data_IF_847298270804
#
_entry.id   IF_847298270804
#
_cell.length_a   1.000
_cell.length_b   1.000
_cell.length_c   1.000
_cell.angle_alpha   90.00
_cell.angle_beta   90.00
_cell.angle_gamma   90.00
#
_symmetry.space_group_name_H-M   'P 1'
#
loop_
_entity.id
_entity.type
_entity.pdbx_description
1 polymer ?
#
# COMPACT_ATOMS: atom_id res chain seq x y z
N UNK A 1 21.04 37.30 7.84
CA UNK A 1 21.10 35.85 6.61
C UNK A 1 19.42 35.53 6.48
N UNK A 2 18.62 35.61 5.48
CA UNK A 2 17.40 35.27 5.46
C UNK A 2 17.11 33.60 5.73
N UNK A 3 16.56 33.27 6.71
CA UNK A 3 16.03 32.10 7.19
C UNK A 3 15.46 31.65 5.40
N UNK A 4 16.06 30.41 5.08
CA UNK A 4 15.03 30.26 3.53
C UNK A 4 14.50 29.13 3.62
N UNK A 5 13.66 29.35 4.19
CA UNK A 5 12.30 28.87 4.75
C UNK A 5 11.39 28.25 2.84
N UNK A 6 11.39 26.56 3.07
CA UNK A 6 10.53 26.09 2.19
C UNK A 6 9.43 26.67 2.10
N UNK A 7 9.22 27.46 0.90
CA UNK A 7 7.45 28.60 0.05
C UNK A 7 6.62 27.31 -0.31
N UNK A 8 5.25 27.04 0.54
CA UNK A 8 4.47 26.66 -0.24
C UNK A 8 3.95 26.94 -1.91
N UNK A 9 4.10 25.94 -2.74
CA UNK A 9 3.80 26.33 -3.98
C UNK A 9 2.44 27.13 -3.98
N UNK A 10 2.82 28.81 -5.13
CA UNK A 10 1.94 29.47 -5.18
C UNK A 10 0.78 29.17 -6.39
N UNK A 11 1.72 27.84 -7.29
CA UNK A 11 0.57 27.18 -7.99
C UNK A 11 0.55 25.91 -8.23
N UNK A 12 -0.83 25.23 -9.29
CA UNK A 12 -0.60 23.45 -9.40
C UNK A 12 0.15 23.44 -9.95
N UNK A 13 0.79 23.91 -11.02
CA UNK A 13 2.23 23.84 -11.85
C UNK A 13 3.33 23.42 -10.96
N UNK A 14 3.87 24.39 -10.10
CA UNK A 14 4.86 24.54 -8.55
C UNK A 14 4.47 23.26 -7.91
N UNK A 15 3.70 23.10 -7.54
CA UNK A 15 2.92 21.97 -6.47
C UNK A 15 2.96 21.02 -7.42
N UNK A 16 3.07 20.57 -8.61
CA UNK A 16 3.30 18.95 -9.62
C UNK A 16 4.60 19.08 -9.70
N UNK A 17 5.22 19.44 -10.04
CA UNK A 17 6.63 19.72 -10.12
C UNK A 17 6.99 19.07 -8.81
N UNK A 18 7.08 19.77 -7.32
CA UNK A 18 7.67 19.37 -6.50
C UNK A 18 7.42 18.05 -5.62
N UNK A 19 5.89 17.02 -6.22
CA UNK A 19 5.80 16.04 -6.20
C UNK A 19 6.57 14.96 -6.84
N UNK A 20 6.20 15.69 -8.17
CA UNK A 20 6.95 14.77 -9.11
C UNK A 20 8.71 15.20 -8.95
N UNK A 21 9.32 15.32 -8.49
CA UNK A 21 10.50 15.59 -7.48
C UNK A 21 10.96 14.60 -6.74
N UNK A 22 9.86 14.79 -5.59
CA UNK A 22 9.79 13.74 -4.84
C UNK A 22 9.97 12.03 -5.18
N UNK A 23 9.27 11.72 -6.26
CA UNK A 23 9.21 10.52 -6.74
C UNK A 23 10.12 10.12 -7.83
N UNK A 24 10.72 11.26 -8.14
CA UNK A 24 11.92 10.94 -9.03
C UNK A 24 13.12 10.18 -8.05
N UNK A 25 13.18 10.49 -6.71
CA UNK A 25 13.92 10.14 -6.23
C UNK A 25 13.60 8.82 -5.37
N UNK A 26 12.25 8.64 -5.45
CA UNK A 26 11.71 7.28 -5.05
C UNK A 26 12.14 6.87 -6.55
N UNK A 27 13.14 5.64 -6.36
CA UNK A 27 13.99 4.31 -7.33
C UNK A 27 12.82 3.64 -7.81
N UNK A 28 11.51 3.57 -7.28
CA UNK A 28 10.81 2.26 -7.27
C UNK A 28 9.55 3.05 -7.66
N UNK A 29 8.79 2.57 -8.85
CA UNK A 29 7.56 3.08 -9.23
C UNK A 29 6.28 3.01 -8.49
N UNK A 30 6.44 1.64 -7.57
CA UNK A 30 5.54 1.15 -6.32
C UNK A 30 5.48 2.50 -5.22
N UNK A 31 6.25 2.70 -4.61
CA UNK A 31 7.21 3.55 -3.41
C UNK A 31 6.50 4.64 -4.15
N UNK A 32 6.89 5.23 -5.30
CA UNK A 32 6.66 6.56 -6.51
C UNK A 32 4.45 6.62 -6.39
N UNK A 33 3.79 5.60 -6.67
CA UNK A 33 2.75 5.47 -6.45
C UNK A 33 1.79 5.96 -4.65
N UNK A 34 2.63 4.95 -3.73
CA UNK A 34 2.15 4.76 -2.78
C UNK A 34 2.39 6.38 -1.86
N UNK A 35 3.94 7.18 -2.34
CA UNK A 35 4.10 8.24 -2.23
C UNK A 35 2.53 9.37 -2.73
N UNK A 36 2.73 9.22 -3.86
CA UNK A 36 1.10 10.09 -4.45
C UNK A 36 0.12 9.70 -3.54
N UNK A 37 -0.42 8.21 -2.94
CA UNK A 37 -1.42 7.92 -2.59
C UNK A 37 -1.54 8.76 -1.18
N UNK A 38 -0.79 8.61 -0.27
CA UNK A 38 -0.12 9.08 1.06
C UNK A 38 -0.04 10.88 0.98
N UNK A 39 0.09 11.24 0.22
CA UNK A 39 0.30 12.73 0.22
C UNK A 39 -1.20 13.23 -0.04
N UNK A 40 -1.97 13.12 -1.17
CA UNK A 40 -3.31 12.59 -1.17
C UNK A 40 -4.48 12.29 0.16
N UNK A 41 -3.95 11.32 0.71
CA UNK A 41 -4.71 10.69 2.01
C UNK A 41 -4.22 12.00 3.22
N UNK A 42 -3.36 12.34 3.21
CA UNK A 42 -2.79 13.21 4.22
C UNK A 42 -3.10 14.86 4.38
N UNK A 43 -3.19 15.32 3.03
CA UNK A 43 -4.16 16.23 2.59
C UNK A 43 -5.32 16.26 3.05
N UNK A 44 -5.92 15.09 2.68
CA UNK A 44 -7.70 14.86 2.80
C UNK A 44 -7.92 14.67 4.80
N UNK A 45 -6.42 13.97 4.98
CA UNK A 45 -6.51 13.52 6.57
C UNK A 45 -7.12 15.37 7.48
N UNK A 46 -6.59 16.19 6.85
CA UNK A 46 -6.41 17.70 7.61
C UNK A 46 -7.95 18.24 7.31
N UNK A 47 -8.68 17.55 6.50
CA UNK A 47 -10.26 18.02 6.01
C UNK A 47 -11.25 17.36 6.58
N UNK A 48 -10.64 16.19 7.56
CA UNK A 48 -11.82 15.34 8.06
C UNK A 48 -12.59 16.01 8.74
N UNK A 49 -13.72 16.49 9.39
CA UNK A 49 -14.53 16.53 10.33
C UNK A 49 -14.33 15.70 11.90
N UNK A 50 -14.75 16.57 12.93
CA UNK A 50 -14.42 16.64 14.05
C UNK A 50 -15.05 15.02 14.74
N UNK A 51 -16.41 14.73 13.93
CA UNK A 51 -17.10 13.57 13.85
C UNK A 51 -16.41 11.91 13.35
N UNK A 52 -15.38 11.96 12.60
CA UNK A 52 -14.72 10.94 11.98
C UNK A 52 -13.24 11.15 11.66
N UNK A 53 -12.84 9.78 11.05
CA UNK A 53 -11.73 9.54 11.22
C UNK A 53 -11.55 8.24 10.10
N UNK A 54 -10.13 8.71 9.76
CA UNK A 54 -9.33 7.20 8.79
C UNK A 54 -8.78 6.06 9.12
N UNK A 55 -9.53 5.19 8.34
CA UNK A 55 -8.83 3.74 8.63
C UNK A 55 -8.79 3.26 7.34
N UNK A 56 -8.69 1.82 7.51
CA UNK A 56 -8.24 0.97 6.42
C UNK A 56 -6.75 0.90 6.23
N UNK A 57 -6.47 0.82 4.36
CA UNK A 57 -5.23 0.38 3.74
C UNK A 57 -4.50 2.29 3.88
N UNK A 58 -5.26 3.01 3.57
CA UNK A 58 -4.77 4.36 3.62
C UNK A 58 -4.01 5.22 5.06
N UNK A 59 -4.89 4.73 5.62
CA UNK A 59 -4.59 5.16 7.09
C UNK A 59 -2.69 4.42 7.78
N UNK A 60 -3.20 3.02 7.22
CA UNK A 60 -1.81 2.01 7.58
C UNK A 60 -0.96 2.85 6.88
N UNK A 61 -1.10 2.85 5.69
CA UNK A 61 0.02 3.54 4.65
C UNK A 61 0.48 5.13 5.61
N UNK A 62 -0.16 5.44 5.84
CA UNK A 62 0.37 6.75 6.19
C UNK A 62 0.86 6.84 7.67
N UNK A 63 0.29 6.17 8.52
CA UNK A 63 0.33 5.89 9.55
C UNK A 63 2.24 5.52 9.98
N UNK A 64 2.83 4.60 9.12
CA UNK A 64 4.20 3.88 9.06
C UNK A 64 4.71 4.64 8.13
N UNK A 65 6.43 4.29 7.98
CA UNK A 65 7.33 4.87 7.29
C UNK A 65 6.88 4.07 5.24
N UNK A 66 7.16 5.21 4.54
CA UNK A 66 6.56 4.98 3.01
C UNK A 66 7.50 3.56 2.25
N UNK A 67 8.39 2.81 2.95
CA UNK A 67 9.14 1.87 2.97
C UNK A 67 8.43 0.55 3.36
N UNK A 68 7.47 0.54 4.27
CA UNK A 68 6.59 -0.17 4.63
C UNK A 68 5.45 -0.24 4.36
N UNK A 69 4.94 0.70 3.49
CA UNK A 69 4.17 1.41 3.40
C UNK A 69 3.06 0.60 1.62
N UNK A 70 2.13 -0.01 1.64
CA UNK A 70 1.40 -0.72 0.56
C UNK A 70 0.44 0.69 -0.37
N UNK A 71 0.54 0.36 -1.94
CA UNK A 71 -0.14 1.51 -2.71
C UNK A 71 -2.04 0.78 -2.05
N UNK A 72 -2.54 1.86 -1.65
CA UNK A 72 -3.82 1.75 -1.15
C UNK A 72 -4.92 2.71 -2.12
N UNK A 73 -6.04 1.97 -3.08
CA UNK A 73 -6.87 2.73 -3.76
C UNK A 73 -7.38 3.65 -3.04
N UNK A 74 -8.54 3.34 -2.29
CA UNK A 74 -9.53 3.90 -1.40
C UNK A 74 -8.91 4.88 -0.25
N UNK A 75 -9.41 6.07 0.27
CA UNK A 75 -9.22 6.56 1.08
C UNK A 75 -10.83 6.26 2.19
N UNK A 76 -10.87 4.80 3.15
CA UNK A 76 -11.68 4.96 3.94
C UNK A 76 -11.59 5.49 5.47
N UNK A 77 -12.81 5.79 5.72
CA UNK A 77 -13.11 6.17 6.82
C UNK A 77 -14.33 5.92 7.22
N UNK A 78 -14.51 6.26 9.13
CA UNK A 78 -15.76 6.08 9.88
C UNK A 78 -16.28 7.14 10.47
N UNK A 79 -17.88 7.37 10.68
CA UNK A 79 -18.22 8.94 11.12
C UNK A 79 -18.84 8.20 12.45
N UNK A 80 -19.33 9.06 13.14
CA UNK A 80 -20.17 9.07 14.53
C UNK A 80 -21.45 9.99 14.00
N UNK A 81 -22.60 9.72 14.59
CA UNK A 81 -23.60 10.65 14.15
C UNK A 81 -24.44 10.01 13.03
N UNK A 82 -25.14 10.64 12.12
CA UNK A 82 -25.88 10.92 11.08
C UNK A 82 -24.89 10.60 10.09
N UNK A 83 -25.29 9.88 8.46
CA UNK A 83 -24.86 10.19 7.38
C UNK A 83 -24.56 11.68 6.98
N UNK A 84 -26.25 12.59 6.98
CA UNK A 84 -26.23 13.99 6.93
C UNK A 84 -25.35 14.59 7.57
N UNK A 85 -25.52 14.39 9.03
CA UNK A 85 -24.25 15.10 10.00
C UNK A 85 -22.73 14.77 9.62
N UNK A 86 -22.34 14.05 9.29
CA UNK A 86 -21.59 14.09 8.37
C UNK A 86 -20.93 15.10 7.42
N UNK A 87 -21.96 14.12 6.04
CA UNK A 87 -21.65 14.80 5.01
C UNK A 87 -21.67 16.43 5.04
N UNK A 88 -22.64 16.84 5.37
CA UNK A 88 -22.38 18.47 5.86
C UNK A 88 -21.14 19.40 6.17
N UNK A 89 -20.84 18.46 7.27
CA UNK A 89 -20.00 18.73 8.19
C UNK A 89 -18.56 18.50 7.29
N UNK A 90 -18.51 17.34 6.28
CA UNK A 90 -17.15 17.01 5.24
C UNK A 90 -17.35 17.93 4.52
N UNK A 91 -18.51 18.79 3.94
CA UNK A 91 -18.66 19.39 2.49
C UNK A 91 -18.10 20.58 3.26
N UNK A 92 -18.29 21.22 4.36
CA UNK A 92 -17.74 22.35 5.48
C UNK A 92 -16.69 22.78 5.01
N UNK A 93 -15.56 21.47 5.63
CA UNK A 93 -14.44 20.91 5.85
C UNK A 93 -13.66 20.95 4.45
N UNK A 94 -13.99 21.01 3.50
CA UNK A 94 -13.57 20.65 2.19
C UNK A 94 -14.00 22.24 1.11
N UNK A 95 -14.67 22.43 1.77
CA UNK A 95 -14.78 24.24 1.10
C UNK A 95 -13.78 25.18 1.99
N UNK A 96 -13.72 25.38 3.37
CA UNK A 96 -13.02 25.77 4.06
C UNK A 96 -11.78 25.64 3.55
N UNK A 97 -10.97 24.10 3.26
CA UNK A 97 -10.04 23.65 2.47
C UNK A 97 -8.74 23.69 3.58
N UNK A 98 -7.67 22.93 3.16
CA UNK A 98 -6.46 23.19 3.81
C UNK A 98 -5.31 23.66 2.81
N UNK A 99 -4.67 24.69 3.34
CA UNK A 99 -3.41 25.05 2.96
C UNK A 99 -3.48 25.19 1.16
N UNK A 100 -4.23 25.96 0.73
CA UNK A 100 -4.51 26.02 -0.61
C UNK A 100 -5.26 24.65 -1.66
N UNK A 101 -5.21 24.03 -0.49
CA UNK A 101 -5.96 22.87 -1.11
C UNK A 101 -7.44 22.90 -0.41
N UNK A 102 -8.40 22.85 -1.41
CA UNK A 102 -10.01 22.76 -1.67
C UNK A 102 -11.02 21.48 -1.79
N UNK A 103 -12.34 21.70 -1.74
CA UNK A 103 -12.66 20.37 -2.43
C UNK A 103 -13.99 20.10 -2.50
N UNK A 104 -14.99 19.52 -3.45
CA UNK A 104 -16.24 18.96 -3.07
C UNK A 104 -16.60 17.59 -3.21
N UNK A 105 -17.25 17.05 -3.11
CA UNK A 105 -17.80 15.19 -3.38
C UNK A 105 -19.47 15.26 -4.14
N UNK A 106 -19.28 14.05 -4.86
CA UNK A 106 -20.62 13.84 -5.18
C UNK A 106 -20.69 12.47 -4.62
N UNK A 107 -21.92 11.93 -4.46
CA UNK A 107 -22.14 10.25 -4.57
C UNK A 107 -21.81 9.62 -5.74
N UNK A 108 -20.89 8.32 -5.63
CA UNK A 108 -20.69 8.18 -6.54
C UNK A 108 -21.53 6.04 -6.55
N UNK A 109 -21.77 5.56 -7.76
CA UNK A 109 -22.11 3.97 -7.60
C UNK A 109 -20.99 3.24 -7.46
N UNK A 110 -21.67 2.56 -6.27
CA UNK A 110 -21.08 1.27 -6.00
C UNK A 110 -21.63 0.10 -6.72
N UNK A 111 -20.43 -0.49 -7.48
CA UNK A 111 -21.51 -2.07 -8.35
C UNK A 111 -21.54 -2.75 -7.26
N UNK A 112 -20.84 -3.08 -5.89
CA UNK A 112 -20.75 -4.06 -5.32
C UNK A 112 -20.85 -3.20 -3.96
N UNK A 113 -21.58 -3.53 -2.67
CA UNK A 113 -21.74 -3.64 -1.62
C UNK A 113 -21.30 -4.91 -0.64
N UNK A 114 -20.20 -5.39 -0.09
CA UNK A 114 -20.74 -6.56 0.99
C UNK A 114 -21.78 -6.74 1.45
N UNK A 115 -22.54 -7.74 1.71
CA UNK A 115 -23.34 -7.73 2.58
C UNK A 115 -23.59 -7.50 4.31
N UNK A 116 -24.40 -6.82 4.68
CA UNK A 116 -24.43 -6.39 6.32
C UNK A 116 -23.48 -4.70 6.29
N UNK A 117 -22.73 -4.30 4.96
CA UNK A 117 -22.25 -2.80 4.85
C UNK A 117 -22.90 -2.07 4.93
N UNK A 118 -23.00 -0.99 5.57
CA UNK A 118 -23.98 0.37 4.98
C UNK A 118 -22.11 1.55 4.92
N UNK A 119 -22.17 1.87 3.78
CA UNK A 119 -21.05 2.04 2.89
C UNK A 119 -21.57 3.04 1.77
N UNK A 120 -21.30 4.62 2.20
CA UNK A 120 -21.10 5.67 1.31
C UNK A 120 -20.05 5.75 0.59
N UNK A 121 -20.04 5.56 -0.59
CA UNK A 121 -19.01 5.41 -1.48
C UNK A 121 -18.99 6.92 -2.57
N UNK A 122 -18.14 7.83 -1.99
CA UNK A 122 -18.02 8.61 -2.50
C UNK A 122 -16.95 9.38 -3.63
N UNK A 123 -16.95 10.12 -4.75
CA UNK A 123 -15.78 10.74 -5.38
C UNK A 123 -16.02 12.19 -4.70
N UNK A 124 -14.05 12.47 -4.38
CA UNK A 124 -13.98 13.68 -3.82
C UNK A 124 -13.01 13.98 -4.86
N UNK A 125 -13.56 15.30 -4.78
CA UNK A 125 -13.01 16.07 -5.91
C UNK A 125 -11.58 17.30 -5.07
N UNK A 126 -10.22 17.21 -5.29
CA UNK A 126 -9.58 17.87 -4.81
C UNK A 126 -8.50 18.43 -5.53
N UNK A 127 -8.55 20.50 -5.44
CA UNK A 127 -8.40 21.24 -6.18
C UNK A 127 -7.22 22.32 -5.65
N UNK A 128 -6.30 22.33 -6.24
CA UNK A 128 -5.18 22.79 -5.51
C UNK A 128 -5.50 24.28 -6.23
N UNK A 129 -5.32 25.36 -5.49
CA UNK A 129 -5.44 27.14 -6.03
C UNK A 129 -6.67 27.19 -7.18
N UNK A 130 -7.59 26.67 -7.23
CA UNK A 130 -8.84 26.50 -7.47
C UNK A 130 -8.21 25.41 -9.35
N UNK A 131 -7.52 25.01 -8.96
CA UNK A 131 -7.34 23.59 -10.16
C UNK A 131 -7.03 22.28 -9.93
N UNK A 132 -8.50 21.35 -10.31
CA UNK A 132 -8.43 19.89 -10.24
C UNK A 132 -6.55 19.32 -9.85
N UNK A 133 -7.11 18.59 -8.75
CA UNK A 133 -5.41 18.05 -8.32
C UNK A 133 -5.57 16.43 -8.67
N UNK A 134 -6.86 16.20 -7.58
CA UNK A 134 -7.15 14.69 -7.97
C UNK A 134 -8.54 14.37 -7.49
N UNK A 135 -9.17 13.15 -7.88
CA UNK A 135 -9.97 12.42 -7.88
C UNK A 135 -9.73 11.15 -7.24
N UNK A 136 -10.86 10.97 -5.92
CA UNK A 136 -10.33 10.56 -4.84
C UNK A 136 -11.77 9.50 -4.60
N UNK A 137 -11.79 8.36 -4.55
CA UNK A 137 -12.78 7.04 -4.09
C UNK A 137 -12.87 7.38 -2.44
N UNK A 138 -13.51 7.70 -2.30
CA UNK A 138 -13.29 7.71 -0.49
C UNK A 138 -14.82 7.06 -0.07
N UNK A 139 -14.73 5.98 0.56
CA UNK A 139 -15.53 5.26 1.22
C UNK A 139 -15.71 6.02 2.75
N UNK A 140 -17.15 6.27 3.21
CA UNK A 140 -17.30 6.44 4.24
C UNK A 140 -18.50 5.24 4.98
N UNK A 141 -18.37 5.28 6.60
CA UNK A 141 -19.18 4.23 6.96
C UNK A 141 -19.30 4.68 8.87
N UNK A 142 -20.83 4.03 8.93
CA UNK A 142 -20.45 4.52 10.27
C UNK A 142 -19.95 3.64 11.25
N UNK A 143 -19.29 4.83 12.44
CA UNK A 143 -18.56 4.22 13.20
C UNK A 143 -19.38 2.90 14.27
N UNK A 144 -19.89 1.77 13.89
CA UNK A 144 -20.37 0.88 14.70
C UNK A 144 -20.21 0.56 16.22
N UNK A 145 -18.46 0.55 16.11
CA UNK A 145 -17.81 0.44 17.83
C UNK A 145 -17.49 1.34 18.12
N UNK A 146 -18.09 2.14 18.22
CA UNK A 146 -17.90 3.61 19.00
C UNK A 146 -16.18 3.96 19.15
N UNK A 147 -15.14 3.64 18.36
CA UNK A 147 -14.04 3.79 18.19
C UNK A 147 -13.32 5.48 18.12
N UNK A 148 -14.45 5.95 17.92
CA UNK A 148 -13.70 7.95 17.34
C UNK A 148 -13.70 8.32 19.25
N UNK A 149 -13.82 8.13 20.06
CA UNK A 149 -13.24 8.34 21.41
C UNK A 149 -11.89 7.91 21.38
N UNK A 150 -11.10 6.97 21.22
CA UNK A 150 -9.97 6.39 21.44
C UNK A 150 -9.12 6.51 19.82
N UNK A 151 -10.01 7.25 18.74
CA UNK A 151 -9.23 7.58 17.37
C UNK A 151 -7.87 8.46 18.16
N UNK A 152 -6.87 8.15 17.58
CA UNK A 152 -5.20 8.70 17.62
C UNK A 152 -5.25 9.29 16.33
N UNK A 153 -4.30 10.70 16.76
CA UNK A 153 -3.50 11.52 15.82
C UNK A 153 -2.23 10.91 15.41
N UNK A 154 -1.88 10.51 14.55
CA UNK A 154 -0.93 9.67 13.86
C UNK A 154 -0.92 9.67 12.17
N UNK A 155 0.71 10.00 12.36
CA UNK A 155 1.37 10.05 11.07
C UNK A 155 2.98 9.85 10.85
N UNK A 156 3.06 9.08 9.90
CA UNK A 156 4.40 8.76 9.94
C UNK A 156 5.43 10.53 9.87
N UNK A 157 6.76 10.01 10.30
CA UNK A 157 7.44 11.36 10.61
C UNK A 157 8.43 11.70 9.34
N UNK A 158 8.65 11.25 8.22
CA UNK A 158 8.98 11.16 7.10
C UNK A 158 8.04 11.90 6.37
N UNK A 159 7.41 11.29 6.46
CA UNK A 159 5.91 12.02 5.43
C UNK A 159 5.63 13.60 5.44
N UNK A 160 5.74 14.03 6.84
CA UNK A 160 5.79 15.04 7.59
C UNK A 160 6.74 15.78 7.41
N UNK A 161 7.84 15.13 7.57
CA UNK A 161 8.94 16.09 6.84
C UNK A 161 8.57 16.45 5.03
N UNK A 162 8.18 16.02 4.12
CA UNK A 162 8.51 15.91 3.10
C UNK A 162 7.51 16.65 2.82
N UNK A 163 6.07 16.75 3.45
CA UNK A 163 5.32 18.12 3.48
C UNK A 163 5.91 19.69 4.10
N UNK A 164 6.50 19.33 4.85
CA UNK A 164 7.42 20.39 5.42
C UNK A 164 8.41 20.95 4.09
N UNK A 165 8.81 19.96 3.99
CA UNK A 165 10.07 20.32 2.78
C UNK A 165 9.56 21.01 1.54
N UNK A 166 8.04 21.13 1.41
CA UNK A 166 7.53 21.27 0.17
C UNK A 166 6.76 22.99 0.39
N UNK A 167 6.93 23.37 2.08
CA UNK A 167 6.11 24.17 2.67
C UNK A 167 4.68 24.32 3.28
N UNK A 168 4.01 22.86 3.70
CA UNK A 168 2.52 22.76 4.22
C UNK A 168 3.54 22.12 5.46
N UNK A 169 2.81 23.03 6.36
CA UNK A 169 2.60 22.62 7.45
C UNK A 169 1.18 21.54 8.37
N UNK A 170 2.09 20.47 7.98
CA UNK A 170 1.30 19.02 8.40
C UNK A 170 0.91 18.68 9.67
N UNK A 171 -0.19 18.53 9.93
CA UNK A 171 -0.52 17.89 11.37
C UNK A 171 -0.70 16.35 11.00
N UNK A 172 -0.39 15.77 12.08
CA UNK A 172 -1.05 14.02 12.08
C UNK A 172 -2.31 13.99 11.70
N UNK A 173 -3.11 12.91 11.34
CA UNK A 173 -4.31 12.71 11.08
C UNK A 173 -4.79 11.93 12.33
N UNK A 174 -6.05 12.31 12.41
CA UNK A 174 -7.50 11.38 13.06
C UNK A 174 -7.32 10.28 12.42
N UNK A 175 -7.22 8.84 13.31
CA UNK A 175 -7.08 7.52 12.46
C UNK A 175 -7.67 6.95 13.47
N UNK A 176 -8.24 5.86 13.34
CA UNK A 176 -9.04 4.39 14.25
C UNK A 176 -7.80 4.07 15.14
N UNK A 177 -8.27 3.72 16.21
CA UNK A 177 -7.11 2.98 16.68
C UNK A 177 -6.71 1.39 16.60
N UNK A 178 -5.00 1.70 16.56
CA UNK A 178 -4.54 0.61 16.19
C UNK A 178 -4.62 -1.36 16.27
N UNK A 179 -5.46 -1.21 17.87
CA UNK A 179 -6.10 -2.42 17.74
C UNK A 179 -7.21 -2.44 17.71
N UNK A 180 -8.28 -1.96 17.27
CA UNK A 180 -9.56 -1.88 16.54
C UNK A 180 -9.28 -1.98 15.05
N UNK A 181 -8.36 -1.34 14.71
CA UNK A 181 -7.46 -1.23 13.39
C UNK A 181 -7.01 -2.93 13.02
N UNK A 182 -6.27 -3.56 13.31
CA UNK A 182 -5.76 -4.39 13.55
C UNK A 182 -7.22 -6.05 13.62
N UNK A 183 -8.29 -5.76 13.97
CA UNK A 183 -9.62 -6.29 14.50
C UNK A 183 -10.11 -6.74 13.52
N UNK A 184 -10.13 -5.10 12.78
CA UNK A 184 -10.94 -5.64 11.38
C UNK A 184 -10.37 -5.59 10.02
N UNK A 185 -9.07 -5.94 10.32
CA UNK A 185 -8.18 -6.37 9.52
C UNK A 185 -8.16 -8.42 9.37
N UNK A 186 -8.55 -8.69 10.83
CA UNK A 186 -8.59 -10.11 11.04
C UNK A 186 -9.64 -10.72 10.90
N UNK A 187 -10.82 -9.76 10.94
CA UNK A 187 -12.41 -9.90 10.39
C UNK A 187 -12.17 -10.15 8.80
N UNK A 188 -11.62 -9.36 8.70
CA UNK A 188 -11.43 -9.25 6.94
C UNK A 188 -11.00 -10.62 6.24
N UNK A 189 -9.68 -11.15 7.03
CA UNK A 189 -9.14 -12.45 6.43
C UNK A 189 -10.62 -13.52 6.58
N UNK A 190 -11.13 -13.32 7.77
CA UNK A 190 -11.85 -14.83 7.54
C UNK A 190 -12.99 -14.54 7.04
N UNK A 191 -13.23 -13.70 6.28
CA UNK A 191 -14.25 -13.82 4.85
C UNK A 191 -14.07 -14.47 3.82
N UNK A 192 -15.28 -14.75 3.21
CA UNK A 192 -14.81 -15.51 1.85
C UNK A 192 -14.31 -15.22 0.69
N UNK A 193 -14.50 -13.92 0.30
CA UNK A 193 -13.25 -12.94 -0.17
C UNK A 193 -12.05 -12.98 0.15
N UNK A 194 -11.46 -13.39 -0.53
CA UNK A 194 -9.77 -13.93 0.11
C UNK A 194 -9.02 -11.89 -0.27
N UNK A 195 -8.40 -11.76 1.03
CA UNK A 195 -7.63 -10.71 0.86
C UNK A 195 -6.06 -10.51 1.36
N UNK A 196 -5.61 -11.18 0.95
CA UNK A 196 -4.01 -11.14 1.13
C UNK A 196 -3.15 -10.04 1.24
N UNK A 197 -3.92 -8.54 0.77
CA UNK A 197 -3.45 -7.34 1.34
C UNK A 197 -3.83 -7.02 2.92
N UNK A 198 -4.48 -7.81 3.69
CA UNK A 198 -4.79 -7.55 5.02
C UNK A 198 -3.59 -8.39 5.46
N UNK A 199 -2.82 -9.15 4.89
CA UNK A 199 -2.03 -10.12 5.71
C UNK A 199 -1.10 -9.36 5.56
N UNK A 200 -0.50 -8.52 4.40
CA UNK A 200 0.26 -7.17 4.67
C UNK A 200 0.04 -6.23 5.33
N UNK A 201 -0.89 -5.73 5.96
CA UNK A 201 -1.28 -5.10 6.76
C UNK A 201 -1.27 -5.23 8.42
N UNK A 202 -1.79 -6.67 8.54
CA UNK A 202 -1.16 -7.10 9.81
C UNK A 202 0.36 -7.34 10.11
N UNK A 203 0.95 -7.78 9.25
CA UNK A 203 2.52 -7.98 9.25
C UNK A 203 2.94 -6.62 9.28
N UNK A 204 2.47 -5.33 8.71
CA UNK A 204 3.07 -4.00 8.89
C UNK A 204 2.56 -3.73 10.39
N UNK A 205 1.18 -3.80 10.78
CA UNK A 205 0.89 -3.26 12.05
C UNK A 205 1.88 -3.70 13.40
N UNK A 206 1.93 -5.07 13.12
CA UNK A 206 2.46 -5.81 13.99
C UNK A 206 4.53 -5.89 14.03
N UNK A 207 4.86 -4.89 13.35
CA UNK A 207 6.38 -4.37 13.49
C UNK A 207 6.59 -3.12 14.31
N UNK A 208 5.11 -2.23 14.67
CA UNK A 208 5.14 -1.53 15.44
C UNK A 208 4.57 -1.44 16.56
N UNK A 209 3.20 -2.64 16.78
CA UNK A 209 2.54 -2.63 17.54
C UNK A 209 2.48 -3.74 18.39
N UNK A 210 2.09 -4.07 19.39
CA UNK A 210 2.05 -5.29 20.19
C UNK A 210 0.60 -5.05 20.62
N UNK A 211 -0.30 -5.63 20.26
CA UNK A 211 -1.44 -6.11 20.59
C UNK A 211 -1.93 -6.33 21.70
N UNK A 212 -3.15 -5.20 22.96
CA UNK A 212 -3.75 -5.49 24.01
C UNK A 212 -4.58 -6.81 23.06
N UNK A 213 -4.51 -7.68 23.54
CA UNK A 213 -4.85 -9.53 23.05
C UNK A 213 -6.67 -9.11 23.86
N UNK A 214 -7.22 -8.40 25.36
CA UNK A 214 -8.40 -8.30 25.28
C UNK A 214 -8.96 -7.24 24.83
N UNK A 215 -8.38 -6.27 24.41
CA UNK A 215 -9.16 -4.81 23.14
C UNK A 215 -9.05 -5.95 21.70
N UNK A 216 -8.29 -6.23 21.87
CA UNK A 216 -8.42 -7.19 20.30
C UNK A 216 -9.42 -8.20 19.98
N UNK A 217 -9.83 -8.44 21.23
CA UNK A 217 -11.14 -9.90 21.30
C UNK A 217 -12.28 -9.00 21.13
N UNK A 218 -12.32 -8.11 22.29
CA UNK A 218 -13.64 -7.04 21.97
C UNK A 218 -14.12 -6.58 20.76
N UNK A 219 -12.85 -5.80 20.13
CA UNK A 219 -12.88 -5.20 18.96
C UNK A 219 -13.67 -5.92 17.75
N UNK A 220 -12.77 -7.72 17.81
CA UNK A 220 -13.26 -8.76 17.10
C UNK A 220 -14.69 -8.73 16.86
N UNK A 221 -15.18 -8.96 18.23
CA UNK A 221 -16.47 -9.11 18.99
C UNK A 221 -17.60 -8.03 18.11
N UNK A 222 -17.00 -6.76 18.16
CA UNK A 222 -18.12 -5.87 17.50
C UNK A 222 -18.41 -5.55 16.15
N UNK A 223 -17.67 -6.50 15.55
CA UNK A 223 -17.16 -6.56 13.73
C UNK A 223 -18.36 -7.69 13.54
N UNK A 224 -18.64 -8.98 14.43
CA UNK A 224 -18.78 -10.05 14.54
C UNK A 224 -20.70 -10.19 14.55
N UNK A 225 -21.34 -9.00 15.46
CA UNK A 225 -22.00 -8.66 15.59
C UNK A 225 -22.65 -7.81 14.95
N UNK A 226 -22.09 -7.29 14.09
CA UNK A 226 -23.13 -6.58 12.57
C UNK A 226 -23.70 -7.19 12.01
N UNK A 227 -24.60 -6.24 12.23
CA UNK A 227 -25.52 -7.34 10.90
C UNK A 227 -25.53 -7.94 9.51
N UNK A 228 -25.49 -8.99 9.40
CA UNK A 228 -24.46 -9.82 8.16
C UNK A 228 -23.31 -10.02 8.40
N UNK A 229 -22.51 -9.62 9.94
CA UNK A 229 -21.71 -10.04 10.47
C UNK A 229 -20.80 -11.41 10.16
N UNK A 230 -20.20 -11.92 10.63
CA UNK A 230 -19.65 -13.32 10.58
C UNK A 230 -18.13 -13.58 11.72
N UNK A 231 -18.17 -14.98 11.60
CA UNK A 231 -17.41 -14.81 13.16
C UNK A 231 -15.69 -14.83 12.53
N UNK A 232 -14.99 -14.19 13.34
CA UNK A 232 -13.38 -14.03 13.02
C UNK A 232 -13.05 -15.64 13.44
N UNK A 233 -12.63 -16.30 12.27
CA UNK A 233 -11.95 -18.10 12.13
C UNK A 233 -10.18 -18.27 11.55
N UNK A 234 -10.15 -18.73 12.32
CA UNK A 234 -8.89 -19.20 11.70
C UNK A 234 -8.87 -19.85 10.24
N UNK A 235 -7.55 -19.33 9.15
CA UNK A 235 -8.01 -19.70 7.87
C UNK A 235 -7.52 -20.96 7.50
N UNK A 236 -7.98 -21.79 6.82
CA UNK A 236 -7.97 -23.65 6.59
C UNK A 236 -6.68 -23.45 5.97
N UNK A 237 -5.52 -24.10 5.78
CA UNK A 237 -4.22 -24.41 4.98
C UNK A 237 -4.13 -24.28 3.86
N UNK A 238 -5.16 -25.16 3.38
CA UNK A 238 -6.18 -25.33 1.77
C UNK A 238 -6.23 -24.20 1.19
N UNK A 239 -6.38 -23.28 1.90
CA UNK A 239 -6.50 -21.37 1.25
C UNK A 239 -5.54 -20.76 1.56
N UNK A 240 -4.16 -21.40 2.12
CA UNK A 240 -2.78 -20.58 2.00
C UNK A 240 -2.20 -20.01 1.01
N UNK A 241 -2.47 -20.61 -0.09
CA UNK A 241 -1.44 -20.15 -1.61
C UNK A 241 -2.28 -18.86 -2.04
N UNK A 242 -3.67 -18.88 -1.72
CA UNK A 242 -4.58 -17.51 -2.61
C UNK A 242 -4.07 -16.55 -1.79
N UNK A 243 -3.80 -16.35 -0.33
CA UNK A 243 -3.53 -15.09 0.46
C UNK A 243 -2.28 -14.97 -0.20
N UNK A 244 -1.33 -15.76 -0.02
CA UNK A 244 -0.03 -15.84 -0.24
C UNK A 244 0.10 -14.76 -1.78
N UNK A 245 -0.36 -15.12 -2.34
CA UNK A 245 -0.25 -14.65 -3.76
C UNK A 245 -0.99 -13.27 -3.40
N UNK A 246 -1.57 -12.71 -2.90
CA UNK A 246 -2.19 -11.49 -2.38
C UNK A 246 -1.31 -10.52 -1.84
N UNK A 247 -0.50 -11.16 -0.85
CA UNK A 247 0.08 -10.78 -0.07
C UNK A 247 1.79 -10.52 -0.60
N UNK A 248 1.98 -11.38 -1.81
CA UNK A 248 3.61 -10.68 -2.37
C UNK A 248 2.93 -9.89 -3.47
N UNK A 249 1.96 -10.04 -4.12
CA UNK A 249 1.28 -8.29 -4.69
C UNK A 249 1.68 -6.71 -4.15
N UNK A 250 1.17 -7.43 -2.40
CA UNK A 250 0.92 -5.96 -1.45
C UNK A 250 2.65 -5.59 -0.96
N UNK A 251 3.80 -6.32 -1.50
CA UNK A 251 4.77 -6.04 -1.16
C UNK A 251 5.45 -6.71 -0.26
N UNK A 252 4.17 -7.95 0.03
CA UNK A 252 5.12 -8.90 1.11
C UNK A 252 6.03 -10.31 0.64
N UNK A 253 6.86 -9.98 1.73
CA UNK A 253 8.39 -10.92 1.68
C UNK A 253 8.17 -12.49 2.29
N UNK A 254 7.98 -12.35 2.84
CA UNK A 254 7.98 -13.66 4.03
C UNK A 254 6.45 -14.04 4.38
N UNK A 255 6.35 -15.10 3.30
CA UNK A 255 5.20 -15.66 3.45
C UNK A 255 4.90 -16.50 4.13
N UNK A 256 6.17 -17.26 4.98
CA UNK A 256 5.85 -18.04 5.74
C UNK A 256 5.39 -17.98 7.41
N UNK A 257 6.42 -16.55 7.65
CA UNK A 257 6.07 -16.03 8.95
C UNK A 257 5.36 -15.19 9.26
N UNK A 258 4.30 -14.12 7.88
CA UNK A 258 3.39 -13.56 7.56
C UNK A 258 2.14 -14.49 7.80
N UNK A 259 1.68 -15.77 7.13
CA UNK A 259 0.97 -16.73 7.57
C UNK A 259 0.42 -17.24 8.93
N UNK A 260 1.79 -17.57 9.92
CA UNK A 260 2.31 -18.15 10.84
C UNK A 260 1.69 -16.95 12.03
N UNK A 261 2.16 -15.99 11.76
CA UNK A 261 1.50 -14.18 12.33
C UNK A 261 0.25 -14.65 11.95
N UNK A 262 -0.52 -14.44 10.91
CA UNK A 262 -1.58 -14.34 10.81
C UNK A 262 -2.53 -15.41 11.34
N UNK A 263 -2.44 -16.76 10.94
CA UNK A 263 -2.63 -17.87 12.10
C UNK A 263 -2.63 -17.37 13.95
N UNK A 264 -1.40 -16.99 14.08
CA UNK A 264 -1.28 -17.12 15.53
C UNK A 264 -2.46 -15.97 16.53
N UNK A 265 -2.39 -14.71 15.62
CA UNK A 265 -3.77 -13.69 15.90
C UNK A 265 -5.12 -14.76 15.57
N UNK A 266 -5.54 -15.05 14.73
CA UNK A 266 -6.51 -15.70 14.41
C UNK A 266 -6.80 -16.65 15.81
N UNK A 267 -5.65 -17.47 16.02
CA UNK A 267 -6.19 -18.23 17.27
C UNK A 267 -6.33 -17.39 18.32
N UNK A 268 -6.53 -16.74 18.62
CA UNK A 268 -6.33 -15.18 19.81
C UNK A 268 -7.56 -14.62 19.66
N UNK A 269 -8.36 -14.19 18.63
CA UNK A 269 -10.49 -13.85 18.66
C UNK A 269 -11.02 -14.92 17.94
N UNK A 270 -10.16 -16.34 17.85
CA UNK A 270 -10.99 -17.50 17.30
C UNK A 270 -11.77 -18.04 18.52
N UNK A 271 -13.31 -18.24 18.48
CA UNK A 271 -13.65 -19.16 19.82
C UNK A 271 -13.87 -20.43 19.93
N UNK A 272 -13.49 -20.81 18.56
CA UNK A 272 -13.25 -22.26 19.04
C UNK A 272 -11.84 -22.59 19.36
N UNK A 273 -10.92 -21.30 19.65
CA UNK A 273 -9.82 -21.15 20.25
C UNK A 273 -9.52 -20.76 21.78
N UNK A 274 -10.79 -20.63 21.87
CA UNK A 274 -10.67 -19.64 23.24
C UNK A 274 -10.03 -20.33 25.11
N UNK A 275 -10.18 -21.45 24.87
CA UNK A 275 -9.49 -22.33 25.66
C UNK A 275 -7.34 -21.91 25.54
N UNK A 276 -7.27 -21.77 24.66
CA UNK A 276 -5.84 -21.57 24.50
C UNK A 276 -5.53 -19.91 24.28
N UNK A 277 -6.47 -19.28 24.88
CA UNK A 277 -6.36 -17.79 24.28
C UNK A 277 -5.24 -17.63 25.63
N UNK A 278 -4.50 -16.65 25.40
CA UNK A 278 -3.29 -16.08 25.86
C UNK A 278 -3.87 -14.74 26.68
N UNK A 279 -3.70 -14.25 28.03
CA UNK A 279 -3.95 -12.88 28.47
C UNK A 279 -3.08 -12.41 28.01
N UNK A 280 -1.91 -12.14 27.74
CA UNK A 280 -0.75 -11.62 27.14
C UNK A 280 0.14 -12.22 26.37
N UNK A 281 1.15 -11.94 25.20
CA UNK A 281 2.03 -12.81 24.45
C UNK A 281 3.39 -12.69 25.40
N UNK A 282 3.78 -11.10 25.77
CA UNK A 282 5.14 -11.40 26.56
C UNK A 282 6.34 -12.26 25.56
N UNK A 283 7.34 -13.20 26.31
CA UNK A 283 7.49 -13.79 25.25
C UNK A 283 6.99 -15.06 24.36
N UNK A 284 6.01 -15.25 23.89
CA UNK A 284 5.34 -16.27 23.30
C UNK A 284 4.89 -14.87 22.23
N UNK A 285 4.76 -13.64 22.30
CA UNK A 285 5.32 -12.75 20.95
C UNK A 285 5.54 -13.17 19.50
N UNK A 286 4.99 -13.29 18.35
CA UNK A 286 5.67 -13.92 17.38
C UNK A 286 7.08 -12.73 17.41
N UNK A 287 7.67 -13.49 16.78
CA UNK A 287 9.20 -12.65 16.27
C UNK A 287 8.89 -12.21 14.72
N UNK A 288 9.17 -10.85 14.75
CA UNK A 288 9.18 -10.53 13.10
C UNK A 288 10.86 -10.57 13.02
N UNK A 289 11.02 -11.08 11.82
CA UNK A 289 12.37 -11.12 11.30
C UNK A 289 12.90 -9.39 10.99
N UNK A 290 13.72 -8.79 11.25
CA UNK A 290 13.88 -7.37 10.78
C UNK A 290 13.87 -7.65 8.96
N UNK A 291 13.32 -6.27 8.47
CA UNK A 291 13.16 -5.95 6.86
C UNK A 291 14.48 -5.83 6.08
N UNK A 292 15.69 -5.51 6.74
CA UNK A 292 17.01 -5.21 6.47
C UNK A 292 17.91 -6.65 6.23
N UNK A 293 17.86 -7.45 6.67
CA UNK A 293 18.52 -8.36 7.11
C UNK A 293 18.01 -9.72 5.75
N UNK A 294 16.47 -9.29 5.81
CA UNK A 294 15.53 -10.07 4.84
C UNK A 294 16.29 -9.48 3.21
N UNK A 295 16.34 -8.04 3.24
CA UNK A 295 16.19 -7.41 1.54
C UNK A 295 17.49 -7.70 1.25
N UNK A 296 18.60 -8.05 2.13
CA UNK A 296 20.52 -8.33 2.22
C UNK A 296 20.00 -9.70 1.51
N UNK A 297 19.97 -10.29 2.23
CA UNK A 297 19.60 -12.09 2.17
C UNK A 297 18.98 -12.42 0.92
N UNK A 298 17.81 -11.57 0.42
CA UNK A 298 17.22 -11.73 -1.23
C UNK A 298 17.58 -11.43 -2.36
N UNK A 299 18.26 -10.10 -1.40
CA UNK A 299 18.97 -9.24 -3.00
C UNK A 299 20.39 -10.32 -3.22
N UNK A 300 21.32 -10.66 -2.48
CA UNK A 300 21.95 -11.90 -2.74
C UNK A 300 21.78 -13.10 -3.30
N UNK A 301 20.63 -13.20 -2.83
CA UNK A 301 19.89 -14.92 -3.90
C UNK A 301 19.52 -14.34 -5.14
N UNK A 302 19.01 -13.39 -5.56
CA UNK A 302 18.47 -12.31 -6.85
C UNK A 302 19.70 -12.51 -7.36
N UNK A 303 20.57 -12.21 -7.32
CA UNK A 303 22.69 -11.71 -7.21
C UNK A 303 22.88 -12.54 -8.01
N UNK A 304 22.61 -14.06 -7.53
CA UNK A 304 23.03 -15.66 -7.31
C UNK A 304 22.66 -15.92 -8.74
N UNK A 305 21.12 -15.62 -8.70
CA UNK A 305 20.36 -16.44 -9.59
C UNK A 305 20.72 -15.68 -11.07
N UNK A 306 20.66 -14.34 -10.80
CA UNK A 306 21.33 -13.42 -12.04
C UNK A 306 22.36 -13.91 -12.83
N UNK A 307 23.20 -14.54 -11.64
CA UNK A 307 24.64 -14.54 -12.01
C UNK A 307 25.13 -16.12 -12.76
N UNK A 308 23.69 -17.12 -12.27
CA UNK A 308 23.92 -18.23 -12.83
C UNK A 308 23.19 -18.40 -13.93
N UNK A 309 22.02 -17.30 -14.34
CA UNK A 309 21.46 -17.08 -15.78
C UNK A 309 22.53 -17.02 -16.89
N UNK A 310 23.48 -15.76 -16.22
CA UNK A 310 24.52 -14.84 -16.78
C UNK A 310 25.85 -16.18 -17.62
N UNK A 311 26.17 -17.03 -16.58
CA UNK A 311 26.79 -18.10 -16.55
C UNK A 311 26.49 -19.37 -17.68
N UNK A 312 25.27 -19.60 -17.61
CA UNK A 312 24.50 -20.50 -18.57
C UNK A 312 24.35 -19.70 -19.90
N UNK A 313 23.90 -18.36 -19.82
CA UNK A 313 23.56 -17.53 -21.29
C UNK A 313 25.52 -17.66 -21.76
N UNK A 314 26.12 -17.53 -21.66
CA UNK A 314 27.87 -17.32 -21.74
C UNK A 314 28.46 -18.79 -22.12
N UNK A 315 28.01 -19.55 -21.40
CA UNK A 315 28.04 -21.00 -21.91
C UNK A 315 27.45 -21.73 -23.10
N UNK A 316 26.22 -21.23 -23.15
CA UNK A 316 25.58 -21.50 -24.27
C UNK A 316 25.68 -20.41 -25.82
N UNK A 317 26.45 -19.53 -25.47
CA UNK A 317 27.02 -18.36 -26.53
C UNK A 317 28.93 -19.40 -27.12
N UNK A 318 29.55 -19.57 -26.07
CA UNK A 318 30.68 -20.54 -26.33
C UNK A 318 30.71 -21.76 -26.95
N UNK A 319 29.32 -22.17 -27.03
CA UNK A 319 29.41 -23.60 -27.58
C UNK A 319 28.79 -23.20 -28.51
N UNK A 320 28.34 -22.01 -28.66
CA UNK A 320 27.54 -22.34 -30.71
C UNK A 320 28.89 -20.40 -31.41
N UNK A 321 29.46 -20.69 -31.05
CA UNK A 321 30.30 -19.82 -32.14
C UNK A 321 31.70 -20.60 -33.08
N UNK A 322 31.66 -20.61 -33.94
CA UNK A 322 32.71 -21.40 -34.41
C UNK A 322 33.48 -20.66 -34.70
N UNK A 323 34.95 -21.59 -34.79
CA UNK A 323 36.30 -21.30 -35.16
C UNK A 323 36.61 -19.75 -35.79
N UNK A 324 37.59 -18.69 -35.04
CA UNK A 324 37.95 -17.92 -36.14
C UNK A 324 38.71 -18.39 -37.08
N UNK A 325 38.71 -17.95 -38.46
CA UNK A 325 39.45 -18.07 -39.34
C UNK A 325 38.92 -18.66 -40.72
N UNK A 326 37.55 -19.49 -40.43
CA UNK A 326 36.75 -19.93 -42.00
C UNK A 326 36.65 -18.95 -43.13
N UNK A 327 37.16 -19.17 -44.49
CA UNK A 327 37.01 -18.71 -45.65
C UNK A 327 35.16 -18.74 -45.79
N UNK A 328 35.10 -17.92 -46.01
CA UNK A 328 33.19 -17.18 -46.32
C UNK A 328 33.20 -17.40 -47.82
N UNK A 329 32.31 -18.11 -48.67
CA UNK A 329 31.40 -18.06 -49.61
C UNK A 329 30.61 -16.79 -49.91
N UNK A 330 31.09 -16.37 -50.86
CA UNK A 330 29.77 -15.00 -51.11
C UNK A 330 29.34 -15.12 -52.24
N UNK A 331 27.89 -15.80 -51.77
CA UNK A 331 27.11 -15.89 -53.51
C UNK A 331 26.73 -14.76 -54.09
N UNK A 332 26.74 -15.26 -55.49
CA UNK A 332 26.64 -14.29 -56.47
C UNK A 332 25.71 -13.18 -56.25
N UNK A 333 25.60 -12.06 -56.32
CA UNK A 333 24.26 -11.15 -55.96
C UNK A 333 23.76 -10.05 -57.16
N UNK A 334 22.85 -9.22 -57.09
CA UNK A 334 22.34 -8.32 -58.11
C UNK A 334 22.64 -6.92 -57.38
N UNK A 335 23.33 -5.86 -57.92
CA UNK A 335 23.39 -4.62 -57.54
C UNK A 335 22.25 -4.02 -57.66
N UNK A 336 21.61 -2.53 -57.24
CA UNK A 336 20.68 -1.71 -57.26
C UNK A 336 20.69 -1.25 -58.38
N UNK A 337 22.03 -1.10 -59.07
CA UNK A 337 21.84 -0.65 -60.91
C UNK A 337 21.99 -1.49 -61.95
N UNK A 338 21.84 -3.04 -61.40
CA UNK A 338 21.16 -4.23 -62.33
C UNK A 338 23.03 -5.20 -62.40
N UNK A 339 23.44 -4.40 -61.82
CA UNK A 339 24.92 -5.39 -62.40
C UNK A 339 24.75 -6.69 -61.85
N UNK A 340 24.66 -7.49 -62.27
CA UNK A 340 25.62 -9.07 -61.62
C UNK A 340 27.22 -9.51 -61.02
N UNK A 341 27.42 -9.45 -59.92
CA UNK A 341 28.24 -9.49 -59.46
C UNK A 341 28.45 -11.25 -59.37
N UNK A 342 29.40 -12.06 -60.10
CA UNK A 342 29.75 -13.13 -59.64
C UNK A 342 30.17 -13.58 -57.94
N UNK A 343 29.55 -14.97 -57.17
CA UNK A 343 30.15 -14.95 -56.27
C UNK A 343 31.76 -15.71 -55.82
N UNK A 344 32.25 -15.39 -54.68
CA UNK A 344 33.60 -15.13 -54.24
C UNK A 344 33.82 -16.05 -53.36
N UNK A 345 34.71 -16.61 -52.94
CA UNK A 345 35.58 -16.68 -51.41
C UNK A 345 36.17 -15.59 -51.07
N UNK A 346 36.21 -15.12 -49.81
CA UNK A 346 36.58 -14.30 -49.10
C UNK A 346 36.85 -14.51 -47.99
N UNK A 347 38.21 -14.61 -47.46
CA UNK A 347 38.60 -14.70 -45.52
C UNK A 347 37.91 -13.38 -44.99
N UNK A 348 37.84 -14.03 -43.79
CA UNK A 348 37.09 -13.08 -42.61
C UNK A 348 38.14 -12.31 -41.86
N UNK A 349 38.34 -10.96 -42.57
CA UNK A 349 39.37 -10.03 -41.55
C UNK A 349 39.28 -10.36 -39.95
N UNK A 350 40.07 -10.62 -39.24
CA UNK A 350 40.41 -10.78 -37.94
C UNK A 350 39.49 -9.02 -36.78
#
# INVERSE_FOLDING_TARGET
>A
MGSNEPKRPNSFKRLKQLIDRQTIRLSDTAKAKTFRKNFIAGVLGQMIPDGAYLKGGSAISLRYPLSESRVSRDIDTAYSGSEEEFEESFAKKLQEGWQGFAGSFEHAERKHTPAGIQLDTLSVHLDYMGIRFATINFEASPDLGDHLPDAEYRMDNDMREIFQSMGFDMAPARMMDIDAQLAEKLNGLSRENRNGKDLYDIETIMRHHTPDLGLLRDNSRIAERRDQGHDTKIIPDSKKAEYLATYTRAGGRNKEQCWTLAQRLLSEVDLDCSDEWHEYWGENAPLLEDSADLAEAEQAETDRIRSEQMRAAAKRIAAGMPEPGGEIHVDPYRKADGTVVRGYNRRRSR
#
